data_IF_950502850539
#
_entry.id   IF_950502850539
#
_cell.length_a   1.000
_cell.length_b   1.000
_cell.length_c   1.000
_cell.angle_alpha   90.00
_cell.angle_beta   90.00
_cell.angle_gamma   90.00
#
_symmetry.space_group_name_H-M   'P 1'
#
loop_
_entity.id
_entity.type
_entity.pdbx_description
1 polymer ?
#
# COMPACT_ATOMS: atom_id res chain seq x y z
N UNK A 1 -26.91 -16.20 14.67
CA UNK A 1 -26.02 -15.19 15.89
C UNK A 1 -25.33 -14.99 15.43
N UNK A 2 -24.35 -14.63 14.27
CA UNK A 2 -22.63 -13.90 14.75
C UNK A 2 -22.19 -13.39 15.96
N UNK A 3 -21.33 -13.87 16.90
CA UNK A 3 -21.11 -12.56 17.75
C UNK A 3 -21.28 -11.10 17.08
N UNK A 4 -20.98 -10.18 18.13
CA UNK A 4 -21.21 -8.66 17.69
C UNK A 4 -19.42 -8.39 17.19
N UNK A 5 -18.51 -9.08 18.47
CA UNK A 5 -17.23 -9.14 17.76
C UNK A 5 -16.94 -9.60 16.69
N UNK A 6 -17.15 -10.64 16.26
CA UNK A 6 -17.03 -11.49 14.42
C UNK A 6 -17.44 -10.35 13.79
N UNK A 7 -18.87 -9.74 13.84
CA UNK A 7 -19.49 -8.67 12.41
C UNK A 7 -17.99 -7.08 12.70
N UNK A 8 -18.46 -6.94 14.10
CA UNK A 8 -16.98 -5.73 13.97
C UNK A 8 -15.62 -6.23 13.31
N UNK A 9 -15.10 -7.17 13.63
CA UNK A 9 -14.08 -8.30 12.69
C UNK A 9 -14.09 -7.72 11.30
N UNK A 10 -15.03 -8.84 10.68
CA UNK A 10 -15.29 -8.49 9.41
C UNK A 10 -15.95 -7.34 8.70
N UNK A 11 -16.49 -6.53 9.13
CA UNK A 11 -16.73 -5.09 9.20
C UNK A 11 -15.32 -4.44 8.88
N UNK A 12 -14.32 -5.07 9.37
CA UNK A 12 -12.78 -3.87 9.26
C UNK A 12 -11.99 -4.21 8.13
N UNK A 13 -11.32 -3.52 7.40
CA UNK A 13 -10.74 -3.58 6.18
C UNK A 13 -9.26 -4.56 6.68
N UNK A 14 -9.53 -5.65 4.94
CA UNK A 14 -8.60 -6.64 5.11
C UNK A 14 -7.56 -6.88 5.28
N UNK A 15 -6.73 -5.90 5.01
CA UNK A 15 -5.47 -5.76 5.59
C UNK A 15 -5.04 -5.15 7.02
N UNK A 16 -5.58 -3.95 7.35
CA UNK A 16 -6.22 -3.84 9.13
C UNK A 16 -6.11 -5.14 9.77
N UNK A 17 -7.32 -5.40 9.44
CA UNK A 17 -7.70 -6.68 10.26
C UNK A 17 -6.85 -8.01 10.28
N UNK A 18 -6.19 -8.53 9.09
CA UNK A 18 -5.60 -9.45 9.09
C UNK A 18 -3.92 -9.78 9.77
N UNK A 19 -3.38 -7.91 9.78
CA UNK A 19 -2.11 -8.12 10.00
C UNK A 19 -1.76 -8.20 11.61
N UNK A 20 -3.48 -7.01 11.90
CA UNK A 20 -3.97 -7.11 13.60
C UNK A 20 -3.80 -7.79 14.28
N UNK A 21 -4.76 -8.79 13.58
CA UNK A 21 -4.71 -10.44 14.26
C UNK A 21 -3.95 -11.15 14.42
N UNK A 22 -3.28 -11.14 13.53
CA UNK A 22 -1.51 -11.95 12.93
C UNK A 22 -0.52 -11.20 14.42
N UNK A 23 -0.72 -10.23 14.29
CA UNK A 23 0.19 -9.10 15.26
C UNK A 23 -0.10 -9.71 16.63
N UNK A 24 -1.63 -10.00 17.00
CA UNK A 24 -2.30 -10.22 18.37
C UNK A 24 -1.70 -11.14 18.65
N UNK A 25 -1.59 -12.28 18.00
CA UNK A 25 -1.87 -13.92 17.59
C UNK A 25 -0.51 -14.61 18.16
N UNK A 26 0.29 -13.47 17.49
CA UNK A 26 2.05 -13.93 17.54
C UNK A 26 2.48 -13.73 18.71
N UNK A 27 1.79 -12.46 18.91
CA UNK A 27 2.72 -11.52 20.11
C UNK A 27 2.31 -12.29 21.16
N UNK A 28 0.74 -12.60 21.56
CA UNK A 28 0.37 -13.86 22.90
C UNK A 28 1.52 -15.33 22.62
N UNK A 29 1.50 -15.77 21.45
CA UNK A 29 2.76 -17.09 21.60
C UNK A 29 4.12 -16.52 21.90
N UNK A 30 4.89 -15.35 21.50
CA UNK A 30 6.02 -14.89 22.05
C UNK A 30 6.30 -14.20 23.36
N UNK A 31 5.34 -13.81 23.71
CA UNK A 31 5.58 -13.31 25.60
C UNK A 31 4.35 -14.43 26.44
N UNK A 32 3.47 -15.10 26.04
CA UNK A 32 2.82 -15.31 27.39
C UNK A 32 2.38 -17.52 26.81
N UNK A 33 2.25 -17.23 25.73
CA UNK A 33 2.23 -19.21 25.69
C UNK A 33 2.98 -20.21 24.81
N UNK A 34 4.24 -19.16 25.01
CA UNK A 34 5.67 -20.05 24.55
C UNK A 34 5.73 -21.46 23.61
N UNK A 35 4.27 -21.63 23.14
CA UNK A 35 4.39 -22.81 22.44
C UNK A 35 5.28 -23.10 20.80
N UNK A 36 5.62 -22.01 20.35
CA UNK A 36 6.65 -22.09 19.46
C UNK A 36 8.00 -21.31 19.99
N UNK A 37 8.99 -22.09 20.25
CA UNK A 37 10.42 -20.66 20.62
C UNK A 37 10.38 -19.37 20.23
N UNK A 38 10.54 -18.76 20.56
CA UNK A 38 10.47 -17.25 20.04
C UNK A 38 11.69 -16.82 19.48
N UNK A 39 12.68 -17.61 19.36
CA UNK A 39 13.88 -17.71 18.30
C UNK A 39 13.29 -17.50 17.37
N UNK A 40 12.31 -17.88 16.62
CA UNK A 40 12.05 -17.98 15.18
C UNK A 40 10.88 -16.88 14.80
N UNK A 41 10.63 -16.28 15.60
CA UNK A 41 10.12 -14.92 15.11
C UNK A 41 10.97 -14.16 14.61
N UNK A 42 11.83 -14.02 15.49
CA UNK A 42 13.05 -12.89 15.05
C UNK A 42 13.91 -12.64 13.82
N UNK A 43 14.04 -11.81 13.08
CA UNK A 43 14.26 -11.48 11.67
C UNK A 43 16.09 -11.71 12.14
N UNK A 44 16.79 -12.66 11.02
CA UNK A 44 18.43 -13.04 11.22
C UNK A 44 18.19 -13.07 9.89
N UNK A 45 19.09 -12.31 9.30
CA UNK A 45 19.37 -12.20 7.88
C UNK A 45 19.99 -13.38 7.17
N UNK A 46 20.85 -13.62 7.70
CA UNK A 46 21.79 -15.15 7.85
C UNK A 46 20.85 -16.37 7.74
N UNK A 47 19.78 -16.50 8.46
CA UNK A 47 19.20 -17.73 8.48
C UNK A 47 18.18 -17.78 7.30
N UNK A 48 17.76 -16.26 6.93
CA UNK A 48 16.63 -16.27 5.81
C UNK A 48 17.42 -16.20 4.55
N UNK A 49 18.76 -16.05 4.43
CA UNK A 49 19.63 -16.43 3.08
C UNK A 49 20.54 -17.47 3.09
N UNK A 50 20.17 -18.20 3.85
CA UNK A 50 20.62 -20.09 4.00
C UNK A 50 20.31 -20.69 2.99
N UNK A 51 21.50 -21.43 1.90
CA UNK A 51 21.54 -21.73 0.80
C UNK A 51 19.94 -23.38 1.00
N UNK A 52 20.42 -24.03 1.95
CA UNK A 52 19.75 -25.29 1.94
C UNK A 52 18.25 -25.09 2.47
N UNK A 53 18.09 -24.55 3.24
CA UNK A 53 16.87 -24.21 4.14
C UNK A 53 16.65 -22.73 4.47
N UNK A 54 16.30 -21.82 3.76
CA UNK A 54 15.59 -20.32 3.96
C UNK A 54 14.58 -20.57 4.53
N UNK A 55 14.83 -19.68 6.09
CA UNK A 55 13.67 -19.33 6.76
C UNK A 55 12.93 -18.17 6.54
N UNK A 56 12.31 -18.32 5.30
CA UNK A 56 11.81 -17.25 5.23
C UNK A 56 10.64 -16.37 5.64
N UNK A 57 9.91 -16.93 6.44
CA UNK A 57 9.17 -16.60 7.54
C UNK A 57 9.48 -15.74 8.31
N UNK A 58 10.41 -15.12 8.72
CA UNK A 58 10.89 -14.44 9.68
C UNK A 58 11.04 -13.11 8.77
N UNK A 59 11.14 -13.24 7.62
CA UNK A 59 10.46 -12.01 6.59
C UNK A 59 9.43 -10.74 7.19
N UNK A 60 8.27 -12.08 7.93
CA UNK A 60 7.17 -11.65 8.08
C UNK A 60 6.67 -11.53 9.56
N UNK A 61 7.54 -12.29 10.03
CA UNK A 61 7.15 -13.27 11.77
C UNK A 61 7.48 -11.52 12.68
N UNK A 62 8.96 -10.96 11.97
CA UNK A 62 9.43 -9.85 12.71
C UNK A 62 8.89 -9.04 12.75
N UNK A 63 8.01 -8.58 12.02
CA UNK A 63 6.86 -7.24 11.83
C UNK A 63 5.43 -7.56 12.67
N UNK A 64 5.08 -8.94 13.45
CA UNK A 64 4.23 -8.99 13.81
C UNK A 64 4.67 -9.69 15.66
N UNK A 65 5.47 -8.76 15.57
CA UNK A 65 5.91 -9.09 17.81
C UNK A 65 5.77 -8.15 18.44
N UNK A 66 4.90 -7.41 19.31
CA UNK A 66 4.88 -6.46 20.09
C UNK A 66 6.04 -6.28 20.75
N UNK A 67 6.01 -4.99 21.24
CA UNK A 67 6.41 -4.79 22.47
C UNK A 67 6.07 -5.36 23.87
N UNK A 68 7.44 -5.61 24.75
CA UNK A 68 6.59 -5.79 26.18
C UNK A 68 5.66 -5.25 27.23
N UNK A 69 4.81 -5.99 27.91
CA UNK A 69 3.94 -5.41 28.79
C UNK A 69 2.62 -4.54 27.86
N UNK A 70 2.62 -3.50 28.23
CA UNK A 70 1.60 -2.54 27.52
C UNK A 70 1.73 -2.07 26.18
N UNK A 71 2.90 -3.19 25.32
CA UNK A 71 3.20 -2.96 24.37
C UNK A 71 2.30 -4.51 23.37
N UNK A 72 1.90 -5.06 24.09
CA UNK A 72 1.45 -6.46 23.53
C UNK A 72 -0.63 -5.63 23.45
N UNK A 73 -0.75 -4.35 24.30
CA UNK A 73 -1.86 -3.98 23.55
C UNK A 73 -2.13 -2.83 23.16
N UNK A 74 -1.01 -2.19 23.15
CA UNK A 74 -0.73 -0.67 22.33
C UNK A 74 -0.36 -0.82 20.79
N UNK A 75 0.97 -1.93 20.42
CA UNK A 75 1.29 -1.63 19.29
C UNK A 75 0.15 -2.06 18.48
N UNK A 76 -0.79 -3.28 18.72
CA UNK A 76 -2.07 -3.67 17.44
C UNK A 76 -3.03 -2.57 17.72
N UNK A 77 -3.21 -2.22 18.52
CA UNK A 77 -3.79 -0.77 18.37
C UNK A 77 -3.85 0.16 17.74
N UNK A 78 -2.32 0.50 17.74
CA UNK A 78 -1.87 1.86 16.67
C UNK A 78 -1.55 1.27 15.17
N UNK A 79 -1.13 -0.14 15.52
CA UNK A 79 -0.93 -0.99 14.25
C UNK A 79 -2.18 -0.75 13.19
N UNK A 80 -3.49 -1.39 13.55
CA UNK A 80 -4.99 -1.34 13.41
C UNK A 80 -5.50 0.04 13.02
N UNK A 81 -5.09 1.34 13.84
CA UNK A 81 -5.63 2.42 13.67
C UNK A 81 -5.01 2.96 12.04
N UNK A 82 -3.26 2.74 12.46
CA UNK A 82 -2.95 3.45 11.01
C UNK A 82 -3.07 2.68 9.85
N UNK A 83 -3.02 1.46 9.76
CA UNK A 83 -3.64 0.57 8.88
C UNK A 83 -5.23 0.96 8.27
N UNK A 84 -6.19 0.94 9.07
CA UNK A 84 -7.54 1.24 8.68
C UNK A 84 -7.65 2.52 8.37
N UNK A 85 -6.95 3.30 8.42
CA UNK A 85 -6.57 4.88 7.64
C UNK A 85 -6.14 5.22 6.78
N UNK A 86 -5.09 4.54 6.38
CA UNK A 86 -4.18 3.93 5.42
C UNK A 86 -5.12 3.08 4.12
N UNK A 87 -5.86 2.31 4.58
CA UNK A 87 -6.07 1.71 4.07
C UNK A 87 -8.36 2.19 3.13
N UNK A 88 -8.94 3.18 3.88
CA UNK A 88 -9.81 3.35 3.57
C UNK A 88 -9.81 4.80 3.67
N UNK A 89 -9.32 5.61 4.04
CA UNK A 89 -9.56 7.24 4.33
C UNK A 89 -8.36 7.91 3.41
N UNK A 90 -7.38 7.02 2.76
CA UNK A 90 -5.93 7.51 2.37
C UNK A 90 -6.49 7.92 0.67
N UNK A 91 -6.72 8.91 -0.12
CA UNK A 91 -6.49 9.01 -1.53
C UNK A 91 -5.77 8.35 -2.03
N UNK A 92 -4.83 8.55 -1.72
CA UNK A 92 -3.40 7.74 -2.26
C UNK A 92 -3.21 6.17 -2.39
N UNK A 93 -4.18 5.69 -1.93
CA UNK A 93 -4.42 3.98 -2.24
C UNK A 93 -5.61 4.04 -2.83
N UNK A 94 -5.62 4.67 -3.96
CA UNK A 94 -6.82 4.54 -4.43
C UNK A 94 -7.16 3.36 -5.10
N UNK A 95 -6.08 2.56 -5.88
CA UNK A 95 -6.29 1.34 -6.53
C UNK A 95 -6.47 0.07 -5.76
N UNK A 96 -6.72 -0.96 -6.12
CA UNK A 96 -6.78 -2.19 -5.12
C UNK A 96 -5.13 -2.73 -5.22
N UNK A 97 -4.59 -2.67 -4.59
CA UNK A 97 -3.37 -3.46 -3.66
C UNK A 97 -2.23 -2.20 -3.61
N UNK A 98 -2.69 -1.29 -3.50
CA UNK A 98 -1.59 0.08 -3.74
C UNK A 98 -1.08 -0.07 -2.63
N UNK A 99 -1.71 -0.01 -1.15
CA UNK A 99 -1.55 0.23 0.12
C UNK A 99 -0.75 -1.43 0.68
N UNK A 100 -1.18 -2.52 -0.31
CA UNK A 100 -0.36 -3.88 0.09
C UNK A 100 0.90 -3.45 -0.22
N UNK A 101 1.30 -3.11 -1.67
CA UNK A 101 2.46 -2.81 -2.32
C UNK A 101 3.19 -1.59 -1.66
N UNK A 102 2.33 -0.45 -1.51
CA UNK A 102 3.58 0.29 -0.06
C UNK A 102 3.65 -0.21 0.78
N UNK A 103 3.04 -1.50 2.21
CA UNK A 103 3.71 -1.94 2.56
C UNK A 103 4.45 -3.14 2.76
N UNK A 104 4.78 -3.49 1.62
CA UNK A 104 5.69 -4.51 1.35
C UNK A 104 7.04 -3.42 1.29
N UNK A 105 7.16 -2.50 0.09
CA UNK A 105 8.25 -1.65 -0.07
C UNK A 105 9.27 -1.38 1.25
N UNK A 106 7.56 -0.96 2.13
CA UNK A 106 8.26 -0.05 3.13
C UNK A 106 8.67 -1.24 4.37
N UNK A 107 7.95 -2.58 4.50
CA UNK A 107 8.71 -3.88 4.98
C UNK A 107 10.53 -3.93 4.10
N UNK A 108 10.20 -4.06 2.92
CA UNK A 108 11.66 -4.52 2.31
C UNK A 108 12.74 -3.85 3.00
N UNK A 109 12.45 -2.10 3.05
CA UNK A 109 13.43 -0.87 2.94
C UNK A 109 13.57 -0.93 4.53
N UNK A 110 13.00 -1.42 5.23
CA UNK A 110 12.98 -1.36 6.95
C UNK A 110 14.07 -3.07 7.09
N UNK A 111 13.55 -3.78 6.44
CA UNK A 111 14.48 -5.10 6.80
C UNK A 111 15.94 -5.15 6.07
N UNK A 112 16.10 -3.96 5.37
CA UNK A 112 17.57 -3.64 4.51
C UNK A 112 18.55 -2.83 5.57
N UNK A 113 17.49 -1.96 6.39
CA UNK A 113 18.53 -1.37 6.76
C UNK A 113 19.24 -1.24 8.05
N UNK A 114 17.61 -2.38 9.11
CA UNK A 114 17.94 -3.42 10.26
C UNK A 114 18.74 -4.32 9.75
N UNK A 115 18.86 -5.06 8.87
CA UNK A 115 19.47 -5.99 8.65
C UNK A 115 21.40 -5.25 8.72
N UNK A 116 21.77 -4.38 7.26
CA UNK A 116 23.00 -3.69 7.73
C UNK A 116 23.18 -3.27 9.14
N UNK A 117 22.82 -2.28 9.94
CA UNK A 117 23.10 -1.64 11.12
C UNK A 117 22.73 -2.67 12.09
N UNK A 118 21.75 -3.39 12.38
CA UNK A 118 21.86 -4.23 13.45
C UNK A 118 22.05 -5.92 13.49
N UNK A 119 21.96 -6.12 12.44
CA UNK A 119 22.18 -7.70 11.78
C UNK A 119 20.71 -8.65 12.14
N UNK A 120 19.92 -8.00 12.76
CA UNK A 120 18.51 -8.51 12.85
C UNK A 120 17.60 -7.95 13.87
N UNK A 121 16.47 -8.00 14.55
CA UNK A 121 15.46 -7.91 15.36
C UNK A 121 14.54 -7.62 14.77
N UNK A 122 13.60 -7.52 16.10
CA UNK A 122 11.66 -7.63 16.21
C UNK A 122 11.60 -5.77 15.20
N UNK A 123 10.46 -5.89 14.15
CA UNK A 123 11.18 -4.73 13.44
C UNK A 123 9.71 -3.66 13.18
N UNK A 124 8.28 -4.00 14.18
CA UNK A 124 7.31 -3.71 14.63
C UNK A 124 7.08 -2.53 14.64
N UNK A 125 8.28 -1.80 15.52
CA UNK A 125 8.33 -0.43 16.32
C UNK A 125 8.33 0.69 14.43
N UNK A 126 9.48 0.30 13.52
CA UNK A 126 10.00 0.99 12.65
C UNK A 126 8.33 0.67 11.45
N UNK A 127 7.87 -0.36 11.76
CA UNK A 127 6.20 -0.60 10.63
C UNK A 127 5.74 0.60 10.96
N UNK A 128 5.34 0.63 12.24
CA UNK A 128 4.26 1.38 12.94
C UNK A 128 4.75 2.93 12.64
N UNK A 129 5.29 3.52 13.24
CA UNK A 129 6.53 4.67 12.60
C UNK A 129 6.32 4.84 10.59
N UNK A 130 6.66 4.03 10.47
CA UNK A 130 5.80 4.26 8.53
C UNK A 130 4.94 4.33 8.56
N UNK A 131 3.68 3.39 9.34
CA UNK A 131 2.58 3.91 8.25
C UNK A 131 2.00 4.78 9.23
N UNK A 132 2.46 5.42 10.23
CA UNK A 132 2.15 6.79 10.84
C UNK A 132 2.83 7.72 10.33
N UNK A 133 3.79 7.60 9.56
CA UNK A 133 4.39 8.75 8.40
C UNK A 133 3.21 9.25 7.24
N UNK A 134 3.13 7.93 6.95
CA UNK A 134 1.97 7.79 5.91
C UNK A 134 0.99 8.75 5.95
N UNK A 135 0.27 8.07 7.39
CA UNK A 135 -1.27 8.27 7.34
C UNK A 135 -1.10 10.19 7.35
N UNK A 136 -0.37 10.91 7.98
CA UNK A 136 0.10 12.08 8.68
C UNK A 136 -0.02 13.08 7.23
N UNK A 137 0.50 12.13 6.09
CA UNK A 137 0.58 13.47 5.09
C UNK A 137 -0.60 13.37 4.56
N UNK A 138 -1.42 12.63 4.62
CA UNK A 138 -2.89 13.31 3.33
C UNK A 138 -3.27 14.44 4.31
N UNK A 139 -3.72 14.64 5.69
CA UNK A 139 -4.06 15.81 6.19
C UNK A 139 -3.26 16.58 7.49
N UNK A 140 -1.86 16.99 7.11
CA UNK A 140 -1.22 17.14 7.93
C UNK A 140 -1.42 18.29 9.26
N UNK A 141 -2.63 18.90 8.95
CA UNK A 141 -3.17 19.99 9.31
C UNK A 141 -4.29 20.00 10.50
N UNK A 142 -4.73 18.51 10.77
CA UNK A 142 -5.81 18.10 11.41
C UNK A 142 -5.26 17.78 12.98
N UNK A 143 -5.97 17.78 14.01
CA UNK A 143 -6.06 17.81 15.16
C UNK A 143 -6.12 15.86 15.13
N UNK A 144 -5.25 15.39 16.11
CA UNK A 144 -5.31 14.18 16.37
C UNK A 144 -4.65 14.10 18.13
N UNK A 145 -5.84 13.48 19.12
CA UNK A 145 -5.15 12.81 20.30
C UNK A 145 -4.26 11.93 20.26
N UNK A 146 -2.94 12.33 20.94
CA UNK A 146 -2.10 11.15 21.11
C UNK A 146 -2.03 10.84 22.31
N UNK A 147 -1.99 9.71 22.78
CA UNK A 147 -2.32 9.48 24.51
C UNK A 147 -3.73 10.66 24.58
N UNK A 148 -2.91 11.43 25.33
CA UNK A 148 -4.19 12.53 26.00
C UNK A 148 -3.97 14.02 25.57
N UNK A 149 -2.54 14.17 24.57
CA UNK A 149 -1.93 15.30 24.65
C UNK A 149 -3.07 15.95 22.83
N UNK A 150 -3.43 16.85 22.79
CA UNK A 150 -4.35 17.49 21.31
C UNK A 150 -2.98 17.76 20.70
N UNK A 151 -2.83 17.31 18.96
CA UNK A 151 -1.62 18.20 18.63
C UNK A 151 -2.03 17.41 17.05
N UNK A 152 -1.27 18.45 15.98
CA UNK A 152 -1.44 18.67 15.00
C UNK A 152 -0.64 17.41 14.16
N UNK A 153 -1.15 16.51 13.33
CA UNK A 153 -1.24 15.41 12.90
C UNK A 153 0.32 15.34 12.32
N UNK A 154 0.89 16.10 11.80
CA UNK A 154 2.31 16.97 11.76
C UNK A 154 3.47 16.03 12.50
N UNK A 155 3.25 16.67 13.88
CA UNK A 155 4.35 16.12 14.43
C UNK A 155 4.22 15.02 15.43
N UNK A 156 3.53 14.04 15.19
CA UNK A 156 2.98 12.47 15.30
C UNK A 156 4.45 11.73 15.00
N UNK A 157 4.79 11.49 14.12
CA UNK A 157 6.43 10.83 13.65
C UNK A 157 7.13 11.38 14.49
N UNK A 158 7.51 12.28 14.60
CA UNK A 158 7.96 13.12 15.81
C UNK A 158 8.40 12.57 17.12
N UNK A 159 7.05 13.09 17.27
CA UNK A 159 6.32 12.27 19.06
C UNK A 159 6.58 11.12 19.07
N UNK A 160 6.13 10.24 18.10
CA UNK A 160 6.71 8.48 18.47
C UNK A 160 7.94 8.06 18.78
N UNK A 161 9.14 8.94 17.55
CA UNK A 161 10.28 8.72 18.13
C UNK A 161 11.02 9.27 19.56
N UNK A 162 10.29 10.51 19.80
CA UNK A 162 10.81 10.71 21.53
C UNK A 162 10.31 10.49 22.34
N UNK A 163 8.81 9.35 21.69
CA UNK A 163 8.49 8.77 23.43
C UNK A 163 9.49 7.34 23.08
N UNK A 164 9.84 6.59 22.06
CA UNK A 164 10.69 5.87 22.03
C UNK A 164 12.14 5.85 22.31
N UNK A 165 12.54 6.97 22.23
CA UNK A 165 13.92 7.90 22.61
C UNK A 165 13.96 8.02 24.75
N UNK A 166 13.04 7.95 24.84
CA UNK A 166 12.49 7.88 26.38
C UNK A 166 12.78 6.77 26.85
N UNK A 167 11.33 6.27 26.28
CA UNK A 167 11.17 4.61 27.04
C UNK A 167 12.34 3.83 26.37
N UNK A 168 12.93 3.36 25.39
CA UNK A 168 13.03 1.97 24.55
C UNK A 168 14.72 2.25 25.11
N UNK A 169 15.22 3.83 24.71
CA UNK A 169 16.42 3.90 24.56
C UNK A 169 16.90 4.55 23.02
N UNK A 170 18.44 5.44 22.67
CA UNK A 170 18.27 5.41 21.64
C UNK A 170 18.44 4.83 20.75
N UNK A 171 19.46 3.63 20.71
CA UNK A 171 19.24 2.04 20.18
C UNK A 171 17.66 1.49 19.02
N UNK A 172 16.76 1.64 19.93
CA UNK A 172 15.77 1.24 20.03
C UNK A 172 14.90 2.89 18.84
N UNK A 173 14.74 3.81 19.40
CA UNK A 173 14.64 5.21 18.45
C UNK A 173 15.07 5.18 17.15
N UNK A 174 16.58 4.86 16.90
CA UNK A 174 17.33 4.86 15.47
C UNK A 174 16.95 3.62 15.13
N UNK A 175 16.59 2.47 15.83
CA UNK A 175 15.40 1.42 14.87
C UNK A 175 14.03 1.85 13.97
N UNK A 176 13.65 2.14 15.40
CA UNK A 176 12.51 3.01 14.83
C UNK A 176 12.78 3.96 13.82
N UNK A 177 13.27 4.93 13.35
CA UNK A 177 13.41 5.97 12.87
C UNK A 177 13.87 4.95 11.24
N UNK A 178 14.21 4.27 11.25
CA UNK A 178 14.31 3.34 9.89
C UNK A 178 12.92 3.73 9.35
N UNK A 179 11.97 3.41 10.18
CA UNK A 179 10.35 3.33 9.67
C UNK A 179 10.11 4.68 8.94
N UNK A 180 10.59 5.74 9.43
CA UNK A 180 10.40 7.31 8.59
C UNK A 180 11.28 7.16 7.63
N UNK A 181 12.68 6.91 7.40
CA UNK A 181 13.56 6.78 6.49
C UNK A 181 12.62 5.85 5.39
N UNK A 182 11.94 4.90 5.84
CA UNK A 182 11.48 4.25 4.64
C UNK A 182 9.95 4.63 4.07
N UNK A 183 9.46 5.20 5.11
CA UNK A 183 7.73 5.83 4.65
C UNK A 183 8.51 7.61 3.11
N UNK A 184 8.96 7.75 3.90
CA UNK A 184 9.88 9.10 3.06
C UNK A 184 10.40 9.00 2.26
N UNK A 185 10.95 7.23 2.16
CA UNK A 185 12.16 7.44 0.71
C UNK A 185 10.77 6.74 -0.71
N UNK A 186 9.56 5.97 0.21
CA UNK A 186 8.37 5.57 -0.57
C UNK A 186 7.40 6.73 -1.19
N UNK A 187 7.26 8.47 -0.46
CA UNK A 187 7.10 9.01 -0.73
C UNK A 187 7.90 9.72 -1.67
N UNK A 188 8.97 10.09 -1.62
CA UNK A 188 9.96 10.75 -2.56
C UNK A 188 10.14 9.94 -3.94
N UNK A 189 9.60 8.85 -3.80
CA UNK A 189 9.83 8.10 -5.32
C UNK A 189 8.39 8.15 -5.82
N UNK A 190 7.04 7.91 -5.08
CA UNK A 190 6.18 8.21 -5.90
C UNK A 190 5.25 9.56 -6.07
N UNK A 191 5.91 10.38 -5.31
CA UNK A 191 4.97 11.90 -4.98
C UNK A 191 6.46 13.09 -5.24
N UNK A 192 7.21 12.71 -5.02
CA UNK A 192 8.44 13.89 -5.02
C UNK A 192 9.27 14.07 -6.52
N UNK A 193 9.93 12.80 -7.10
CA UNK A 193 10.02 12.29 -7.86
C UNK A 193 9.69 12.95 -9.36
N UNK A 194 7.81 12.46 -9.66
CA UNK A 194 7.65 12.68 -10.27
C UNK A 194 7.21 13.81 -10.87
N UNK A 195 6.97 14.13 -9.50
CA UNK A 195 6.19 16.06 -9.56
C UNK A 195 7.29 16.60 -10.03
N UNK A 196 8.44 16.96 -9.37
CA UNK A 196 9.60 17.66 -9.69
C UNK A 196 10.64 17.23 -10.05
N UNK A 197 11.06 16.03 -10.49
CA UNK A 197 12.09 15.58 -11.49
C UNK A 197 11.99 14.97 -12.57
N UNK A 198 10.54 15.33 -12.74
CA UNK A 198 10.11 15.03 -14.31
C UNK A 198 9.70 13.60 -14.63
N UNK A 199 10.36 12.68 -13.37
CA UNK A 199 10.39 11.27 -13.88
C UNK A 199 9.25 10.74 -13.49
N UNK A 200 8.90 9.41 -14.30
CA UNK A 200 7.71 8.42 -13.90
C UNK A 200 7.58 7.88 -12.63
N UNK A 201 6.76 7.51 -12.14
CA UNK A 201 6.49 6.68 -11.02
C UNK A 201 7.18 4.81 -10.95
N UNK A 202 8.12 4.68 -10.25
CA UNK A 202 8.67 3.60 -10.24
C UNK A 202 7.68 2.39 -9.56
N UNK A 203 7.27 2.90 -8.69
CA UNK A 203 6.10 1.89 -8.05
C UNK A 203 4.58 1.90 -8.31
N UNK A 204 4.32 1.10 -9.38
CA UNK A 204 3.30 0.79 -10.06
C UNK A 204 2.79 0.02 -9.17
N UNK A 205 1.32 -0.65 -9.05
CA UNK A 205 0.72 -1.65 -8.50
C UNK A 205 0.97 -2.53 -9.57
N UNK A 206 1.80 -3.95 -9.48
CA UNK A 206 1.75 -4.82 -10.53
C UNK A 206 0.42 -5.90 -10.41
N UNK A 207 -0.21 -5.74 -11.97
CA UNK A 207 -1.70 -6.92 -12.03
C UNK A 207 -2.03 -7.69 -11.33
N UNK A 208 -1.14 -8.26 -10.90
CA UNK A 208 -0.97 -9.97 -10.82
C UNK A 208 -1.90 -9.17 -9.05
N UNK A 209 -0.67 -8.33 -8.08
CA UNK A 209 -1.49 -7.69 -6.87
C UNK A 209 -2.92 -7.14 -7.13
N UNK A 210 -3.09 -5.97 -8.15
CA UNK A 210 -4.31 -5.74 -8.24
C UNK A 210 -5.66 -6.97 -8.16
N UNK A 211 -5.41 -7.98 -8.71
CA UNK A 211 -6.17 -8.95 -9.21
C UNK A 211 -6.75 -9.81 -7.76
N UNK A 212 -5.71 -9.33 -6.67
CA UNK A 212 -5.82 -10.47 -5.37
C UNK A 212 -6.93 -9.16 -4.50
N UNK A 213 -6.60 -8.04 -4.64
CA UNK A 213 -7.36 -6.71 -4.48
C UNK A 213 -8.67 -6.35 -4.95
N UNK A 214 -8.82 -6.93 -6.04
CA UNK A 214 -9.70 -6.68 -7.04
C UNK A 214 -11.22 -6.99 -6.32
N UNK A 215 -11.92 -6.23 -6.15
CA UNK A 215 -13.49 -6.74 -5.70
C UNK A 215 -13.96 -7.23 -6.91
N UNK A 216 -13.56 -9.09 -6.54
CA UNK A 216 -14.50 -9.38 -7.25
C UNK A 216 -16.06 -8.88 -7.64
N UNK A 217 -16.21 -8.81 -9.20
CA UNK A 217 -17.41 -7.84 -9.29
C UNK A 217 -18.11 -9.66 -9.54
N UNK A 218 -19.00 -9.54 -8.56
CA UNK A 218 -19.77 -10.82 -8.49
C UNK A 218 -19.94 -11.33 -9.98
N UNK A 219 -19.89 -12.38 -11.02
CA UNK A 219 -20.22 -13.00 -11.72
C UNK A 219 -20.69 -11.78 -12.39
N UNK A 220 -19.83 -10.85 -13.71
CA UNK A 220 -20.29 -9.80 -13.82
C UNK A 220 -21.97 -9.71 -14.74
N UNK A 221 -22.84 -9.08 -13.91
CA UNK A 221 -23.91 -9.00 -14.69
C UNK A 221 -24.60 -9.05 -15.74
N UNK A 222 -24.82 -10.29 -16.10
CA UNK A 222 -24.05 -11.14 -17.82
C UNK A 222 -24.98 -9.62 -18.40
N UNK A 223 -24.50 -8.88 -19.05
CA UNK A 223 -25.47 -8.08 -19.67
C UNK A 223 -25.38 -8.78 -20.85
N UNK A 224 -26.39 -9.66 -21.22
CA UNK A 224 -26.73 -10.38 -22.52
C UNK A 224 -27.23 -9.01 -23.56
N UNK A 225 -26.37 -8.50 -24.25
CA UNK A 225 -26.61 -7.62 -25.51
C UNK A 225 -27.02 -6.15 -25.22
N UNK A 226 -25.63 -5.49 -25.13
CA UNK A 226 -25.88 -3.75 -25.14
C UNK A 226 -24.43 -2.91 -24.96
N UNK A 227 -23.48 -2.66 -26.18
CA UNK A 227 -22.66 -1.61 -25.85
C UNK A 227 -22.98 -0.71 -25.71
N UNK A 228 -22.43 -0.23 -24.14
CA UNK A 228 -22.92 1.00 -23.55
C UNK A 228 -21.75 1.85 -24.21
N UNK A 229 -21.92 2.89 -25.11
CA UNK A 229 -21.08 3.96 -25.22
C UNK A 229 -20.66 5.07 -24.20
N UNK A 230 -19.14 5.05 -24.14
CA UNK A 230 -19.39 5.85 -23.12
C UNK A 230 -19.51 6.93 -23.20
N UNK A 231 -20.45 8.14 -22.49
CA UNK A 231 -20.73 9.28 -22.60
C UNK A 231 -19.66 10.39 -22.51
N UNK A 232 -18.82 10.72 -23.78
CA UNK A 232 -17.72 11.62 -23.40
C UNK A 232 -18.17 12.85 -22.90
N UNK A 233 -17.66 13.38 -21.38
CA UNK A 233 -18.16 14.53 -20.67
C UNK A 233 -18.05 15.75 -21.54
N UNK A 234 -19.33 16.19 -21.31
CA UNK A 234 -19.86 17.47 -22.02
C UNK A 234 -18.91 18.86 -21.39
N UNK A 235 -18.85 19.42 -22.89
CA UNK A 235 -17.68 20.32 -22.59
C UNK A 235 -16.87 20.73 -23.90
N UNK A 236 -17.71 20.32 -25.21
CA UNK A 236 -16.78 21.24 -26.08
C UNK A 236 -17.87 21.60 -27.41
N UNK A 237 -17.74 22.73 -27.73
CA UNK A 237 -18.53 23.97 -28.50
C UNK A 237 -18.35 23.63 -29.48
N UNK A 238 -19.48 23.41 -31.01
CA UNK A 238 -19.24 23.43 -32.10
C UNK A 238 -19.42 22.25 -33.15
N UNK A 239 -19.92 21.68 -33.85
CA UNK A 239 -20.05 21.76 -35.21
C UNK A 239 -21.83 21.06 -35.68
N UNK A 240 -21.99 21.78 -36.58
CA UNK A 240 -24.09 21.51 -37.21
C UNK A 240 -23.53 19.48 -37.76
N UNK A 241 -25.19 19.34 -38.29
CA UNK A 241 -24.97 17.99 -38.80
C UNK A 241 -25.40 17.79 -40.14
N UNK A 242 -24.46 16.49 -40.39
CA UNK A 242 -24.59 16.31 -42.12
C UNK A 242 -25.34 14.86 -41.94
N UNK A 243 -25.52 14.57 -42.90
CA UNK A 243 -26.74 13.24 -43.01
C UNK A 243 -25.78 12.32 -44.16
N UNK A 244 -26.06 10.60 -43.50
CA UNK A 244 -26.22 9.87 -44.86
C UNK A 244 -25.00 9.15 -45.38
N UNK A 245 -24.94 8.01 -44.84
CA UNK A 245 -25.01 6.48 -46.36
C UNK A 245 -24.91 5.36 -45.40
N UNK A 246 -26.08 4.45 -45.00
CA UNK A 246 -26.00 2.95 -45.01
C UNK A 246 -25.05 2.46 -46.45
N UNK A 247 -24.10 1.05 -45.60
CA UNK A 247 -23.68 0.05 -46.43
C UNK A 247 -22.81 -0.72 -45.12
N UNK A 248 -23.27 -2.08 -44.56
CA UNK A 248 -23.06 -3.26 -45.09
C UNK A 248 -22.11 -3.88 -45.06
N UNK A 249 -21.97 -5.00 -44.27
CA UNK A 249 -21.15 -6.33 -44.41
C UNK A 249 -19.79 -6.40 -44.48
N UNK A 250 -19.31 -7.04 -43.52
CA UNK A 250 -17.83 -7.89 -43.95
C UNK A 250 -17.05 -8.05 -42.90
N UNK A 251 -17.48 -9.43 -42.35
CA UNK A 251 -16.29 -10.13 -41.48
C UNK A 251 -15.02 -10.41 -42.12
N UNK A 252 -13.72 -10.20 -41.77
CA UNK A 252 -13.04 -11.22 -42.43
C UNK A 252 -11.13 -11.06 -41.61
N UNK A 253 -10.75 -12.03 -40.80
CA UNK A 253 -9.55 -11.92 -40.21
C UNK A 253 -8.65 -11.71 -41.01
N UNK A 254 -7.43 -11.08 -40.59
CA UNK A 254 -6.67 -10.81 -41.62
C UNK A 254 -5.61 -10.25 -40.34
N UNK A 255 -4.56 -10.82 -39.88
CA UNK A 255 -2.76 -10.45 -39.55
C UNK A 255 -2.46 -10.50 -40.64
N UNK A 256 -1.97 -8.69 -41.42
CA UNK A 256 -0.54 -8.82 -41.86
C UNK A 256 -0.23 -7.63 -41.33
N UNK A 257 1.04 -7.84 -40.88
CA UNK A 257 1.88 -7.03 -40.91
C UNK A 257 2.48 -5.86 -42.01
N UNK A 258 2.96 -5.38 -42.39
CA UNK A 258 3.29 -4.20 -43.59
C UNK A 258 3.07 -2.47 -43.14
N UNK A 259 4.46 -1.75 -42.41
CA UNK A 259 4.89 -0.44 -42.81
C UNK A 259 4.98 0.08 -44.04
N UNK A 260 3.99 0.47 -44.69
CA UNK A 260 3.96 1.15 -46.20
C UNK A 260 2.33 0.77 -46.33
N UNK A 261 1.82 2.14 -46.40
CA UNK A 261 0.50 2.47 -46.93
C UNK A 261 -0.04 3.88 -46.64
N UNK A 262 0.76 4.76 -45.65
CA UNK A 262 -0.46 6.09 -44.99
C UNK A 262 0.96 7.26 -45.89
N UNK A 263 0.50 7.47 -47.21
CA UNK A 263 0.83 8.98 -47.84
C UNK A 263 -0.22 9.37 -48.30
N UNK A 264 -0.46 10.65 -47.33
CA UNK A 264 -2.02 10.89 -47.13
C UNK A 264 -2.02 12.06 -48.85
N UNK A 265 -3.57 11.78 -48.92
CA UNK A 265 -4.10 12.53 -50.36
C UNK A 265 -4.07 14.17 -50.87
N UNK A 266 -3.01 14.73 -51.18
CA UNK A 266 -2.37 15.55 -51.28
C UNK A 266 -4.05 16.89 -51.87
N UNK A 267 -3.77 17.76 -50.99
CA UNK A 267 -5.08 18.79 -51.03
C UNK A 267 -4.55 19.78 -52.69
N UNK A 268 -5.33 19.66 -53.68
CA UNK A 268 -5.15 21.21 -54.51
C UNK A 268 -5.44 22.27 -53.81
N UNK A 269 -5.19 23.32 -54.19
CA UNK A 269 -5.20 25.21 -53.96
C UNK A 269 -5.25 25.32 -55.15
N UNK A 270 -6.79 26.14 -55.45
CA UNK A 270 -7.18 27.23 -55.69
C UNK A 270 -7.72 27.16 -57.48
N UNK A 271 -8.29 27.99 -57.99
CA UNK A 271 -8.99 28.20 -58.84
C UNK A 271 -10.13 28.98 -58.97
N UNK A 272 -10.24 30.37 -59.64
CA UNK A 272 -11.86 31.65 -59.23
C UNK A 272 -12.61 31.12 -59.77
#
# INVERSE_FOLDING_TARGET
>A
MSSPLADAFWAAPPIARTLTAATVVLSLNFWLLQVVNPYYSVFIPRLVFKLWTPQVWRLVTAFLITSEKLGIIMDPYFLFTYCKALEVDSPRFAQPGDFFVALVFNCSVILLLVSIVFGGGLVLAPLSLALAYLHVQDAPDAMMSFFFINMRRRYLPICMLAVTLVMVGPFGALQQAFGLVSAHLYDFLTRIWPSYGGGYNPIRTPQMVQRWFAKTSGPGNNRSYGTAFQARPSGSVGAQPQAGSSRSGGWTSGFTSGTWGSRGAGRRLGGD
#
